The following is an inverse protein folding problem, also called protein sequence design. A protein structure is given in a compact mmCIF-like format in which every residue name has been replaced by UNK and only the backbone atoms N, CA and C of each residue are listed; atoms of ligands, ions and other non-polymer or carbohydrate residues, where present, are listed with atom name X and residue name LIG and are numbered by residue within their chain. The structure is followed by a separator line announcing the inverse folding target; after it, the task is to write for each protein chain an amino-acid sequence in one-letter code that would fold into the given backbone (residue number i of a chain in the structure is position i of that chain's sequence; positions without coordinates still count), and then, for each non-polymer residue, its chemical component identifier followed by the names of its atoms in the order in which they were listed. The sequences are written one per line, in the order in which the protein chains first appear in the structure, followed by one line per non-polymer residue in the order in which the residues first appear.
data_IF_430465330383
#
_entry.id   IF_430465330383
#
_cell.length_a   1.000
_cell.length_b   1.000
_cell.length_c   1.000
_cell.angle_alpha   90.00
_cell.angle_beta   90.00
_cell.angle_gamma   90.00
#
_symmetry.space_group_name_H-M   'P 1'
#
loop_
_entity.id
_entity.type
_entity.pdbx_description
1 polymer ?
#
# COMPACT_ATOMS: atom_id res chain seq x y z
N UNK A 1 20.07 -1.00 25.75
CA UNK A 1 19.93 -1.36 24.11
C UNK A 1 18.26 -1.51 24.51
N UNK A 2 17.53 -0.01 24.39
CA UNK A 2 16.04 -0.21 24.74
C UNK A 2 15.43 0.46 23.32
N UNK A 3 14.37 -0.04 23.93
CA UNK A 3 13.16 0.08 22.73
C UNK A 3 13.14 1.82 22.72
N UNK A 4 13.96 2.87 22.94
CA UNK A 4 13.33 4.15 23.17
C UNK A 4 13.02 5.02 22.12
N UNK A 5 12.84 4.50 20.68
CA UNK A 5 12.51 4.85 19.60
C UNK A 5 10.61 4.17 18.90
N UNK A 6 10.37 3.33 19.74
CA UNK A 6 8.97 2.71 19.12
C UNK A 6 8.12 3.37 20.94
N UNK A 7 7.20 4.34 19.77
CA UNK A 7 5.76 4.71 20.35
C UNK A 7 4.44 4.09 19.67
N UNK A 8 3.78 3.52 20.86
CA UNK A 8 2.27 2.86 20.37
C UNK A 8 1.55 3.78 21.06
N UNK A 9 0.52 4.17 20.31
CA UNK A 9 -1.04 4.69 20.49
C UNK A 9 -2.01 4.13 20.34
N UNK A 10 -3.03 4.26 21.13
CA UNK A 10 -4.41 3.28 20.62
C UNK A 10 -5.80 4.41 20.34
N UNK A 11 -5.92 4.57 19.38
CA UNK A 11 -7.30 5.80 19.62
C UNK A 11 -8.50 4.86 20.07
N UNK A 12 -9.69 4.96 21.13
CA UNK A 12 -10.05 3.79 21.36
C UNK A 12 -11.57 4.26 20.34
N UNK A 13 -12.30 5.44 19.87
CA UNK A 13 -12.58 5.65 19.19
C UNK A 13 -12.85 5.43 17.94
N UNK A 14 -12.02 5.61 17.10
CA UNK A 14 -11.40 5.52 16.10
C UNK A 14 -11.03 3.53 15.73
N UNK A 15 -10.79 2.83 16.68
CA UNK A 15 -10.29 1.85 16.84
C UNK A 15 -9.03 1.21 16.18
N UNK A 16 -8.04 2.43 16.36
CA UNK A 16 -7.02 2.58 15.47
C UNK A 16 -5.63 2.44 16.40
N UNK A 17 -4.24 1.21 16.34
CA UNK A 17 -3.72 1.22 16.76
C UNK A 17 -2.59 1.71 16.01
N UNK A 18 -1.66 2.68 16.09
CA UNK A 18 -0.57 3.82 15.43
C UNK A 18 0.63 2.79 16.65
N UNK A 19 1.46 3.00 15.41
CA UNK A 19 3.09 2.07 16.11
C UNK A 19 4.05 3.37 15.13
N UNK A 20 4.46 3.96 15.85
CA UNK A 20 6.04 4.65 15.42
C UNK A 20 6.85 3.88 16.01
N UNK A 21 7.64 3.49 14.91
CA UNK A 21 9.37 3.05 15.10
C UNK A 21 10.49 3.82 14.80
N UNK A 22 11.38 4.41 15.05
CA UNK A 22 12.01 4.76 14.51
C UNK A 22 13.57 3.96 14.18
N UNK A 23 13.59 3.74 13.45
CA UNK A 23 14.88 2.80 12.67
C UNK A 23 14.92 3.03 11.39
N UNK A 24 16.02 2.74 10.96
CA UNK A 24 16.94 2.98 9.72
C UNK A 24 16.61 2.21 8.58
N UNK A 25 17.09 2.74 7.41
CA UNK A 25 16.27 2.25 6.00
C UNK A 25 16.20 0.63 5.86
N UNK A 26 16.75 0.11 6.77
CA UNK A 26 16.56 -1.49 6.44
C UNK A 26 15.00 -2.18 7.22
N UNK A 27 14.46 -0.87 7.75
CA UNK A 27 12.81 -1.34 8.14
C UNK A 27 12.26 -1.10 6.87
N UNK A 28 11.96 -0.19 6.66
CA UNK A 28 11.23 0.13 5.36
C UNK A 28 11.07 -1.20 4.52
N UNK A 29 12.09 -1.77 3.87
CA UNK A 29 11.83 -2.90 3.37
C UNK A 29 10.90 -3.77 3.66
N UNK A 30 10.98 -4.13 4.93
CA UNK A 30 10.13 -5.00 6.02
C UNK A 30 8.68 -4.31 6.12
N UNK A 31 8.39 -3.12 6.30
CA UNK A 31 6.96 -2.29 6.79
C UNK A 31 6.14 -3.38 5.87
N UNK A 32 6.09 -3.25 4.84
CA UNK A 32 4.74 -4.24 3.68
C UNK A 32 4.51 -5.56 4.75
N UNK A 33 5.37 -6.04 5.08
CA UNK A 33 5.31 -7.25 5.73
C UNK A 33 5.22 -7.51 6.96
N UNK A 34 5.62 -6.21 7.66
CA UNK A 34 5.47 -5.86 9.12
C UNK A 34 3.76 -5.78 9.56
N UNK A 35 3.35 -4.74 9.02
CA UNK A 35 2.15 -4.06 8.88
C UNK A 35 1.07 -5.35 8.13
N UNK A 36 1.53 -6.32 7.10
CA UNK A 36 0.30 -7.34 7.04
C UNK A 36 0.42 -8.37 8.43
N UNK A 37 0.90 -8.52 9.17
CA UNK A 37 1.72 -9.69 9.96
C UNK A 37 1.05 -9.05 11.17
N UNK A 38 1.14 -8.17 11.22
CA UNK A 38 0.58 -7.54 13.01
C UNK A 38 -0.92 -7.37 12.93
N UNK A 39 -1.37 -6.59 11.55
CA UNK A 39 -3.00 -6.16 11.30
C UNK A 39 -3.84 -8.08 11.50
N UNK A 40 -2.77 -9.24 10.95
CA UNK A 40 -3.30 -10.27 10.91
C UNK A 40 -2.98 -11.16 12.50
N UNK A 41 -2.25 -10.86 13.32
CA UNK A 41 -2.28 -11.36 15.04
C UNK A 41 -3.54 -10.31 15.13
N UNK A 42 -3.52 -8.97 14.84
CA UNK A 42 -4.69 -8.41 15.91
C UNK A 42 -6.05 -8.85 15.70
N UNK A 43 -6.20 -9.05 14.19
CA UNK A 43 -7.38 -9.80 13.67
C UNK A 43 -7.46 -11.33 14.42
N UNK A 44 -6.32 -11.52 14.76
CA UNK A 44 -7.26 -13.27 15.18
C UNK A 44 -7.14 -13.18 16.81
N UNK A 45 -6.52 -12.04 17.66
CA UNK A 45 -6.94 -11.88 18.61
C UNK A 45 -8.12 -11.16 18.70
N UNK A 46 -8.70 -10.40 17.94
CA UNK A 46 -10.32 -9.58 18.17
C UNK A 46 -11.14 -10.53 17.92
N UNK A 47 -10.68 -11.34 16.85
CA UNK A 47 -12.00 -12.57 16.89
C UNK A 47 -11.62 -13.83 17.96
N UNK A 48 -10.99 -14.07 18.18
CA UNK A 48 -10.71 -15.02 19.72
C UNK A 48 -11.67 -14.16 20.65
N UNK A 49 -11.65 -13.13 20.71
CA UNK A 49 -12.16 -12.26 22.16
C UNK A 49 -13.71 -11.99 21.91
N UNK A 50 -14.09 -11.97 20.51
CA UNK A 50 -15.41 -11.03 20.31
C UNK A 50 -15.45 -9.71 19.62
N UNK A 51 -14.41 -9.45 19.68
CA UNK A 51 -14.29 -8.27 19.72
C UNK A 51 -13.98 -7.29 18.37
N UNK A 52 -14.31 -5.98 17.69
CA UNK A 52 -14.73 -5.82 16.87
C UNK A 52 -13.05 -5.11 16.52
N UNK A 53 -12.36 -5.15 15.18
CA UNK A 53 -11.38 -5.34 14.28
C UNK A 53 -11.08 -3.96 14.65
N UNK A 54 -9.69 -4.10 15.22
CA UNK A 54 -8.87 -2.88 15.38
C UNK A 54 -7.88 -2.72 14.44
N UNK A 55 -7.63 -1.92 13.45
CA UNK A 55 -6.72 -0.76 12.21
C UNK A 55 -5.66 -0.75 13.04
N UNK A 56 -4.52 -1.32 12.53
CA UNK A 56 -2.90 -1.38 12.50
C UNK A 56 -2.34 -0.09 11.48
N UNK A 57 -1.61 0.59 12.11
CA UNK A 57 -0.93 1.91 10.89
C UNK A 57 0.81 1.71 11.81
N UNK A 58 1.79 1.11 11.01
CA UNK A 58 2.50 1.50 11.39
C UNK A 58 3.85 2.30 10.63
N UNK A 59 4.18 3.77 11.14
CA UNK A 59 4.90 4.85 10.36
C UNK A 59 4.20 5.68 9.37
N UNK A 60 2.75 5.81 9.54
CA UNK A 60 1.84 6.23 8.16
C UNK A 60 2.10 5.28 6.73
N UNK A 61 2.63 3.96 7.25
CA UNK A 61 2.70 3.54 6.17
C UNK A 61 1.85 3.14 5.22
N UNK A 62 0.64 3.38 5.35
CA UNK A 62 -0.20 2.91 4.30
C UNK A 62 -0.47 4.65 3.62
N UNK A 63 -0.66 5.76 4.00
CA UNK A 63 -0.63 6.99 3.39
C UNK A 63 0.75 6.72 2.41
N UNK A 64 1.91 6.55 2.89
CA UNK A 64 2.99 7.23 2.02
C UNK A 64 3.21 6.12 1.00
N UNK A 65 2.74 4.73 1.44
CA UNK A 65 2.59 4.20 0.11
C UNK A 65 1.63 4.09 -1.16
N UNK A 66 0.29 4.29 -0.61
CA UNK A 66 -0.64 5.26 -1.95
C UNK A 66 0.16 6.76 -2.38
N UNK A 67 0.20 7.48 -1.84
CA UNK A 67 1.31 8.54 -2.29
C UNK A 67 2.30 7.88 -3.46
N UNK A 68 2.97 7.14 -3.26
CA UNK A 68 4.23 6.08 -3.80
C UNK A 68 3.41 5.54 -5.23
N UNK A 69 2.37 4.76 -5.33
CA UNK A 69 1.79 4.22 -6.05
C UNK A 69 0.97 5.29 -7.12
N UNK A 70 0.47 6.51 -6.48
CA UNK A 70 0.39 7.57 -7.32
C UNK A 70 1.22 7.67 -8.49
N UNK A 71 2.18 8.38 -7.67
CA UNK A 71 3.73 9.07 -8.22
C UNK A 71 4.13 7.45 -9.38
N UNK A 72 4.07 6.33 -9.11
CA UNK A 72 4.49 5.53 -9.86
C UNK A 72 3.03 5.60 -11.12
N UNK A 73 2.03 5.63 -10.82
CA UNK A 73 1.17 5.60 -12.29
C UNK A 73 0.83 6.59 -12.95
N UNK A 74 1.11 8.23 -12.48
CA UNK A 74 1.74 9.36 -13.02
C UNK A 74 3.09 8.70 -14.29
N UNK A 75 3.97 8.28 -13.11
CA UNK A 75 5.60 8.49 -14.40
C UNK A 75 5.21 7.51 -15.24
N UNK A 76 4.13 6.09 -15.15
CA UNK A 76 4.34 4.80 -16.14
C UNK A 76 3.54 5.65 -17.08
N UNK A 77 2.40 6.50 -17.22
CA UNK A 77 1.87 6.54 -18.01
C UNK A 77 2.62 7.59 -18.77
N UNK A 78 3.31 9.06 -18.51
CA UNK A 78 4.23 9.77 -18.72
C UNK A 78 4.84 8.97 -19.63
N UNK A 79 6.04 7.57 -19.36
CA UNK A 79 6.43 6.86 -20.08
C UNK A 79 5.84 6.14 -21.17
N UNK A 80 4.93 6.17 -21.01
CA UNK A 80 3.98 4.79 -21.85
C UNK A 80 3.69 5.77 -23.12
N UNK A 81 3.37 6.92 -23.00
CA UNK A 81 3.36 7.93 -23.84
C UNK A 81 4.62 8.27 -24.69
N UNK A 82 5.61 8.56 -24.27
CA UNK A 82 6.99 8.55 -24.62
C UNK A 82 7.25 7.97 -25.45
N UNK A 83 7.06 6.45 -24.60
CA UNK A 83 7.97 4.98 -25.50
C UNK A 83 7.32 4.22 -26.79
N UNK A 84 5.38 4.82 -26.61
CA UNK A 84 4.74 4.19 -27.30
C UNK A 84 4.28 2.78 -26.97
N UNK A 85 4.86 2.40 -25.75
CA UNK A 85 4.89 0.92 -25.06
C UNK A 85 3.85 0.66 -23.89
N UNK A 86 3.46 -0.04 -23.63
CA UNK A 86 2.98 -0.97 -22.94
C UNK A 86 4.02 -0.84 -21.18
N UNK A 87 3.79 -0.21 -20.19
CA UNK A 87 4.41 0.21 -18.98
C UNK A 87 4.06 -0.96 -17.90
N UNK A 88 4.77 -1.83 -17.76
CA UNK A 88 3.91 -2.92 -16.02
C UNK A 88 4.84 -1.80 -14.91
N UNK A 89 3.93 -1.95 -14.07
CA UNK A 89 3.92 -1.70 -12.50
C UNK A 89 4.58 -2.66 -11.85
N UNK A 90 5.04 -2.56 -10.33
CA UNK A 90 4.74 -3.57 -9.51
C UNK A 90 4.21 -4.32 -9.48
N UNK A 91 4.19 -5.49 -8.53
CA UNK A 91 2.75 -6.50 -8.69
C UNK A 91 2.22 -5.80 -7.14
N UNK A 92 0.68 -5.53 -7.03
CA UNK A 92 0.33 -4.79 -5.71
C UNK A 92 -1.03 -5.20 -5.52
N UNK A 93 -1.59 -5.09 -4.15
CA UNK A 93 -3.20 -5.81 -3.88
C UNK A 93 -4.16 -4.67 -4.64
N UNK A 94 -5.67 -5.72 -4.43
CA UNK A 94 -6.39 -5.05 -5.07
C UNK A 94 -6.72 -3.25 -5.04
N UNK A 95 -6.46 -2.61 -3.69
CA UNK A 95 -6.61 -1.73 -3.15
C UNK A 95 -5.53 -0.83 -4.03
N UNK A 96 -4.59 -0.96 -4.49
CA UNK A 96 -3.66 -0.68 -4.88
C UNK A 96 -3.59 -0.53 -5.99
N UNK A 97 -4.12 -1.48 -7.11
CA UNK A 97 -4.95 -1.40 -8.38
C UNK A 97 -5.49 -0.40 -8.78
N UNK A 98 -6.75 -0.31 -7.73
CA UNK A 98 -7.85 0.65 -7.87
C UNK A 98 -7.13 1.87 -7.82
N UNK A 99 -6.32 2.38 -7.03
CA UNK A 99 -5.67 3.66 -7.36
C UNK A 99 -5.46 3.84 -8.39
N UNK A 100 -4.48 3.07 -8.82
CA UNK A 100 -3.90 3.43 -10.14
C UNK A 100 -4.95 3.75 -11.28
N UNK A 101 -6.22 2.71 -11.43
CA UNK A 101 -6.97 3.16 -11.85
C UNK A 101 -7.85 4.53 -12.17
N UNK A 102 -7.97 4.83 -11.04
CA UNK A 102 -8.78 5.90 -10.60
C UNK A 102 -7.94 6.70 -10.91
N UNK A 103 -6.73 7.38 -10.56
CA UNK A 103 -5.64 8.02 -10.91
C UNK A 103 -5.57 8.41 -12.73
N UNK A 104 -5.62 7.57 -13.21
CA UNK A 104 -5.26 7.51 -14.58
C UNK A 104 -6.53 7.48 -15.04
N UNK A 105 -8.27 6.91 -14.78
CA UNK A 105 -9.27 7.22 -15.25
C UNK A 105 -9.46 8.52 -16.06
N UNK A 106 -9.16 9.59 -15.58
CA UNK A 106 -9.31 11.23 -16.09
C UNK A 106 -8.42 11.00 -17.12
N UNK A 107 -7.23 10.58 -17.36
CA UNK A 107 -6.76 10.35 -18.75
C UNK A 107 -6.85 10.24 -20.11
N UNK A 108 -7.41 10.84 -20.78
CA UNK A 108 -8.10 10.41 -22.26
C UNK A 108 -6.66 9.96 -23.16
N UNK A 109 -5.36 10.06 -22.74
CA UNK A 109 -4.52 9.53 -23.57
C UNK A 109 -3.86 8.18 -23.70
N UNK A 110 -4.54 7.42 -21.98
CA UNK A 110 -3.52 6.11 -21.97
C UNK A 110 -4.73 5.22 -21.48
N UNK A 111 -4.82 3.87 -21.81
CA UNK A 111 -5.41 2.73 -20.58
C UNK A 111 -4.77 1.97 -19.69
N UNK A 112 -5.86 1.70 -18.74
CA UNK A 112 -5.02 0.77 -17.99
C UNK A 112 -5.51 -0.44 -17.89
N UNK A 113 -5.17 -1.81 -17.53
CA UNK A 113 -5.57 -3.65 -17.57
C UNK A 113 -4.77 -3.83 -16.03
N UNK A 114 -5.58 -4.93 -15.68
CA UNK A 114 -5.20 -5.42 -14.22
C UNK A 114 -4.55 -6.71 -14.95
N UNK A 115 -3.43 -7.33 -14.92
CA UNK A 115 -2.72 -8.34 -15.53
C UNK A 115 -1.99 -9.48 -14.30
N UNK A 116 -2.22 -10.81 -14.34
CA UNK A 116 -1.79 -11.83 -13.66
C UNK A 116 -2.44 -12.15 -12.53
N UNK A 117 -2.71 -12.66 -11.66
CA UNK A 117 -3.28 -13.58 -10.54
C UNK A 117 -2.47 -13.15 -8.94
N UNK A 118 -3.70 -13.29 -7.89
CA UNK A 118 -3.27 -13.73 -6.58
C UNK A 118 -2.66 -12.28 -6.39
N UNK A 119 -0.96 -12.78 -5.97
CA UNK A 119 0.47 -11.87 -5.02
C UNK A 119 0.72 -11.12 -6.25
N UNK A 120 0.80 -11.93 -7.66
CA UNK A 120 1.67 -11.73 -8.81
C UNK A 120 0.99 -10.90 -9.94
N UNK A 121 -0.32 -9.92 -9.78
CA UNK A 121 -1.25 -9.35 -10.19
C UNK A 121 -0.64 -8.24 -10.14
N UNK A 122 -0.66 -7.37 -11.07
CA UNK A 122 -0.41 -5.84 -11.48
C UNK A 122 -0.80 -5.09 -12.58
N UNK A 123 -0.86 -3.51 -12.35
CA UNK A 123 -1.77 -3.01 -13.79
C UNK A 123 -0.34 -2.56 -15.05
N UNK A 124 -1.11 -2.80 -16.16
CA UNK A 124 -0.27 -2.12 -17.21
C UNK A 124 -1.15 -1.10 -17.51
N UNK A 125 0.00 0.43 -18.09
CA UNK A 125 -0.62 0.90 -18.34
C UNK A 125 -0.09 1.52 -20.41
N UNK A 126 -1.47 1.57 -20.79
CA UNK A 126 -1.05 1.46 -22.47
C UNK A 126 -1.47 2.96 -23.08
N UNK A 127 -0.46 3.31 -23.84
CA UNK A 127 -1.08 4.66 -25.06
C UNK A 127 -2.22 4.17 -25.40
N UNK A 128 -3.25 5.37 -25.60
CA UNK A 128 -4.44 4.75 -26.57
C UNK A 128 -3.53 5.53 -27.88
#
# INVERSE_FOLDING_TARGET
MGLNDLAVNFDSENKKLTVFINEGEWLKKWLPYLVADLEHIVRLLTKKHNQENVFVDINNYRKEREEIILQLAKAAAQKALLNKEEIKLPAMNAYERRLVHVELATRPDVKTESIGEGKERYVIVKPI
#
